data_IF_786863120623
#
_entry.id   IF_786863120623
#
_cell.length_a   1.000
_cell.length_b   1.000
_cell.length_c   1.000
_cell.angle_alpha   90.00
_cell.angle_beta   90.00
_cell.angle_gamma   90.00
#
_symmetry.space_group_name_H-M   'P 1'
#
loop_
_entity.id
_entity.type
_entity.pdbx_description
1 polymer ?
#
# COMPACT_ATOMS: atom_id res chain seq x y z
N UNK A 1 -13.26 -15.26 2.99
CA UNK A 1 -12.09 -14.83 2.73
C UNK A 1 -11.46 -15.59 1.51
N UNK A 2 -11.41 -15.08 0.58
CA UNK A 2 -10.77 -15.71 -1.09
C UNK A 2 -8.79 -15.77 -0.56
N UNK A 3 -7.88 -16.92 -0.37
CA UNK A 3 -6.36 -16.44 -0.94
C UNK A 3 -6.18 -16.65 -1.94
N UNK A 4 -5.00 -15.62 -2.60
CA UNK A 4 -4.45 -15.40 -3.78
C UNK A 4 -2.86 -15.75 -3.23
N UNK A 5 -2.75 -16.90 -4.23
CA UNK A 5 -0.98 -17.18 -3.84
C UNK A 5 0.08 -16.41 -4.83
N UNK A 6 1.24 -15.78 -4.95
CA UNK A 6 1.80 -15.96 -5.65
C UNK A 6 2.84 -14.02 -5.41
N UNK A 7 3.76 -14.14 -6.15
CA UNK A 7 4.32 -12.67 -6.03
C UNK A 7 3.39 -11.72 -6.40
N UNK A 8 3.09 -10.64 -5.43
CA UNK A 8 2.10 -9.43 -5.38
C UNK A 8 2.46 -8.47 -6.64
N UNK A 9 3.76 -8.52 -7.58
CA UNK A 9 3.66 -7.36 -8.44
C UNK A 9 4.04 -8.05 -9.91
N UNK A 10 3.88 -9.60 -9.58
CA UNK A 10 3.51 -10.52 -11.00
C UNK A 10 2.30 -10.78 -11.19
N UNK A 11 1.14 -10.15 -11.59
CA UNK A 11 0.41 -10.79 -11.95
C UNK A 11 -0.14 -12.49 -12.61
N UNK A 12 0.70 -12.51 -13.19
CA UNK A 12 1.08 -13.59 -14.12
C UNK A 12 1.22 -15.17 -13.36
N UNK A 13 2.23 -15.13 -12.07
CA UNK A 13 2.08 -15.99 -10.99
C UNK A 13 1.34 -16.03 -9.70
N UNK A 14 0.28 -14.98 -10.07
CA UNK A 14 -0.85 -15.34 -9.00
C UNK A 14 -1.91 -16.81 -9.59
N UNK A 15 -2.16 -17.20 -8.15
CA UNK A 15 -3.08 -18.93 -8.68
C UNK A 15 -4.59 -18.49 -9.11
N UNK A 16 -4.99 -17.15 -8.78
CA UNK A 16 -5.86 -17.02 -9.44
C UNK A 16 -5.93 -15.83 -10.21
N UNK A 17 -6.57 -15.15 -11.06
CA UNK A 17 -7.04 -13.84 -11.72
C UNK A 17 -7.76 -13.34 -11.14
N UNK A 18 -7.87 -11.94 -11.18
CA UNK A 18 -8.59 -11.12 -10.75
C UNK A 18 -10.25 -11.47 -12.12
N UNK A 19 -11.39 -11.28 -11.19
CA UNK A 19 -12.26 -10.80 -12.19
C UNK A 19 -12.63 -9.79 -13.17
N UNK A 20 -12.64 -8.54 -12.41
CA UNK A 20 -12.41 -7.29 -12.96
C UNK A 20 -11.31 -6.76 -13.29
N UNK A 21 -11.14 -5.19 -14.27
CA UNK A 21 -10.43 -5.42 -14.80
C UNK A 21 -9.03 -4.08 -14.23
N UNK A 22 -9.36 -4.14 -13.30
CA UNK A 22 -8.69 -3.20 -12.13
C UNK A 22 -8.80 -3.98 -10.46
N UNK A 23 -7.65 -3.46 -10.42
CA UNK A 23 -7.28 -4.53 -9.26
C UNK A 23 -6.59 -3.28 -8.27
N UNK A 24 -6.93 -3.13 -6.57
CA UNK A 24 -6.36 -2.66 -5.46
C UNK A 24 -5.29 -3.27 -4.64
N UNK A 25 -4.25 -2.63 -4.65
CA UNK A 25 -3.07 -3.23 -3.99
C UNK A 25 -2.90 -2.58 -2.67
N UNK A 26 -3.38 -2.93 -1.42
CA UNK A 26 -3.35 -2.51 -0.18
C UNK A 26 -2.30 -2.98 0.69
N UNK A 27 -1.21 -2.07 0.62
CA UNK A 27 -0.01 -1.95 1.67
C UNK A 27 -0.81 -1.04 3.21
N UNK A 28 -0.02 -1.97 4.26
CA UNK A 28 -0.36 -1.48 6.01
C UNK A 28 1.35 -0.41 6.11
N UNK A 29 0.85 0.42 6.12
CA UNK A 29 2.53 0.67 7.18
C UNK A 29 2.33 1.13 8.27
N UNK A 30 3.36 1.72 9.15
CA UNK A 30 3.30 2.06 10.53
C UNK A 30 2.70 3.82 10.57
N UNK A 31 2.27 4.42 9.70
CA UNK A 31 2.18 5.68 9.38
C UNK A 31 3.43 6.76 9.88
N UNK A 32 4.73 6.13 10.35
CA UNK A 32 5.67 7.08 10.83
C UNK A 32 6.55 7.86 9.24
N UNK A 33 6.79 9.29 9.56
CA UNK A 33 7.62 9.63 8.87
C UNK A 33 8.69 10.58 9.48
N UNK A 34 9.85 10.25 8.65
CA UNK A 34 10.97 10.55 9.16
C UNK A 34 11.63 12.43 9.15
N UNK A 35 12.37 12.46 9.46
CA UNK A 35 12.84 14.25 9.73
C UNK A 35 12.82 14.72 8.58
N UNK A 36 13.09 13.80 7.33
CA UNK A 36 12.88 14.25 5.50
C UNK A 36 11.93 14.28 4.53
N UNK A 37 10.81 14.09 5.68
CA UNK A 37 9.33 14.48 5.15
C UNK A 37 8.78 13.28 4.75
N UNK A 38 10.09 12.19 4.69
CA UNK A 38 9.36 10.51 3.53
C UNK A 38 8.44 9.95 5.16
N UNK A 39 7.98 8.84 4.75
CA UNK A 39 7.55 7.97 5.24
C UNK A 39 8.43 6.91 5.62
N UNK A 40 7.89 5.91 6.40
CA UNK A 40 8.96 4.61 6.95
C UNK A 40 8.46 3.03 6.72
N UNK A 41 9.14 2.78 5.25
CA UNK A 41 8.52 1.81 4.81
C UNK A 41 10.08 0.76 4.60
N UNK A 42 10.15 0.43 5.65
CA UNK A 42 11.93 -0.59 5.51
C UNK A 42 11.40 -1.42 5.98
N UNK A 43 10.93 -2.14 6.13
CA UNK A 43 10.84 -3.89 6.47
C UNK A 43 9.25 -4.28 5.84
N UNK A 44 9.41 -5.58 5.60
CA UNK A 44 8.49 -6.63 4.73
C UNK A 44 7.76 -6.05 3.85
N UNK A 45 6.61 -6.42 3.16
CA UNK A 45 5.65 -5.63 2.37
C UNK A 45 6.08 -4.37 1.70
N UNK A 46 6.03 -3.28 3.03
CA UNK A 46 6.33 -2.40 2.16
C UNK A 46 7.53 -1.78 1.79
N UNK A 47 8.65 -2.11 2.29
CA UNK A 47 9.87 -2.38 1.48
C UNK A 47 10.10 -2.67 -0.13
N UNK A 48 9.49 -4.03 -0.15
CA UNK A 48 9.07 -4.58 -1.07
C UNK A 48 8.51 -3.73 -2.38
N UNK A 49 7.55 -3.05 -1.88
CA UNK A 49 6.92 -1.57 -2.88
C UNK A 49 7.90 -0.42 -2.79
N UNK A 50 8.48 -0.56 -1.84
CA UNK A 50 10.04 1.34 -2.19
C UNK A 50 10.68 0.48 -3.21
N UNK A 51 10.87 -0.89 -3.28
CA UNK A 51 11.57 -1.31 -4.42
C UNK A 51 11.28 -1.36 -5.50
N UNK A 52 9.72 -1.55 -5.55
CA UNK A 52 9.00 -1.60 -7.50
C UNK A 52 8.53 -0.14 -7.35
N UNK A 53 8.58 0.58 -6.28
CA UNK A 53 8.34 2.15 -6.74
C UNK A 53 8.72 2.82 -5.49
N UNK A 54 9.89 3.22 -5.77
CA UNK A 54 10.90 4.21 -4.83
C UNK A 54 10.27 5.62 -4.51
N UNK A 55 9.35 6.17 -5.52
CA UNK A 55 8.19 7.53 -5.15
C UNK A 55 7.64 7.15 -3.84
N UNK A 56 6.95 6.59 -3.43
CA UNK A 56 5.95 5.56 -2.29
C UNK A 56 6.40 7.08 -1.37
N UNK A 57 7.31 6.48 -0.70
CA UNK A 57 7.99 7.12 0.59
C UNK A 57 7.65 8.81 0.22
N UNK A 58 8.19 9.22 -0.36
CA UNK A 58 8.02 10.52 -0.63
C UNK A 58 6.49 10.64 -0.59
N UNK A 59 5.50 10.40 -1.55
CA UNK A 59 4.34 10.62 -1.52
C UNK A 59 3.26 10.51 -0.49
N UNK A 60 3.40 9.55 0.15
CA UNK A 60 3.11 8.61 1.38
C UNK A 60 3.76 9.89 2.85
N UNK A 61 4.83 10.34 2.69
CA UNK A 61 4.72 11.27 3.89
C UNK A 61 4.21 12.17 3.58
N UNK A 62 4.07 13.09 2.24
CA UNK A 62 3.64 14.37 2.63
C UNK A 62 2.06 14.36 2.74
N UNK A 63 1.54 12.90 2.10
CA UNK A 63 0.10 12.61 2.48
C UNK A 63 0.07 13.07 3.84
N UNK A 64 0.53 11.64 4.41
CA UNK A 64 0.74 11.79 6.20
C UNK A 64 0.71 13.02 7.05
N UNK A 65 1.72 14.10 6.21
CA UNK A 65 1.93 15.61 6.79
C UNK A 65 0.39 16.16 6.72
N UNK A 66 -0.17 15.64 5.55
CA UNK A 66 -1.11 16.68 5.86
C UNK A 66 -2.84 16.29 5.81
N UNK A 67 -2.67 15.02 5.87
CA UNK A 67 -4.12 14.59 6.67
C UNK A 67 -4.18 13.04 6.96
N UNK A 68 -2.76 13.43 7.93
CA UNK A 68 -2.99 12.47 8.95
C UNK A 68 -2.50 11.10 8.83
N UNK A 69 -3.00 9.54 9.69
CA UNK A 69 -3.34 8.22 9.37
C UNK A 69 -4.63 8.23 8.83
N UNK A 70 -5.20 8.32 7.38
CA UNK A 70 -5.92 7.95 6.77
C UNK A 70 -5.18 7.29 5.95
N UNK A 71 -6.65 6.34 5.27
CA UNK A 71 -6.29 5.56 4.01
C UNK A 71 -5.34 6.85 2.55
N UNK A 72 -4.70 6.69 2.51
CA UNK A 72 -3.59 6.97 1.50
C UNK A 72 -4.22 5.77 -0.23
N UNK A 73 -4.50 6.58 -1.27
CA UNK A 73 -4.45 6.60 -2.89
C UNK A 73 -3.06 7.18 -2.73
N UNK A 74 -1.54 6.16 -3.64
CA UNK A 74 -0.96 6.70 -3.86
C UNK A 74 -0.86 7.15 -5.11
N UNK A 75 -0.96 5.95 -6.06
CA UNK A 75 -0.53 6.03 -7.30
C UNK A 75 -1.56 5.16 -8.56
N UNK A 76 -1.80 5.10 -9.55
CA UNK A 76 -2.11 3.85 -10.38
C UNK A 76 -0.94 3.26 -10.98
N UNK A 77 -0.85 2.16 -11.23
CA UNK A 77 0.35 1.87 -13.01
C UNK A 77 -0.48 0.75 -13.53
N UNK A 78 -0.56 0.90 -14.71
CA UNK A 78 -1.51 0.50 -15.62
C UNK A 78 -3.20 0.14 -14.93
N UNK A 79 -3.51 -1.15 -14.87
CA UNK A 79 -4.51 -1.24 -14.10
C UNK A 79 -4.54 -1.89 -12.45
N UNK A 80 -3.43 -1.65 -12.32
CA UNK A 80 -3.31 -1.72 -10.51
C UNK A 80 -3.01 -0.09 -9.86
N UNK A 81 -4.16 0.11 -8.71
CA UNK A 81 -4.06 1.23 -8.23
C UNK A 81 -3.54 0.52 -6.14
N UNK A 82 -2.47 1.61 -6.15
CA UNK A 82 -1.72 1.55 -4.63
C UNK A 82 -2.33 2.40 -3.83
N UNK A 83 -3.10 1.63 -3.06
CA UNK A 83 -3.62 2.20 -1.48
C UNK A 83 -3.13 1.87 -0.46
N UNK A 84 -1.94 2.88 0.79
CA UNK A 84 -1.68 2.41 1.68
C UNK A 84 -2.57 3.10 3.13
N UNK A 85 -2.17 2.01 3.83
CA UNK A 85 -3.13 1.98 5.27
C UNK A 85 -2.29 1.91 6.18
N UNK A 86 -2.35 2.91 6.77
CA UNK A 86 -1.37 3.43 8.65
C UNK A 86 -2.05 2.43 10.04
N UNK A 87 -1.68 2.05 10.79
CA UNK A 87 -1.72 1.15 11.14
C UNK A 87 -3.43 1.29 12.43
N UNK A 88 -3.48 2.69 12.26
CA UNK A 88 -4.64 3.08 13.45
C UNK A 88 -6.08 3.03 12.39
N UNK A 89 -6.13 2.56 11.45
CA UNK A 89 -7.48 2.46 10.42
C UNK A 89 -7.94 0.79 10.74
N UNK A 90 -6.87 0.13 11.17
CA UNK A 90 -6.70 -1.54 11.04
C UNK A 90 -8.14 -1.64 12.81
N UNK A 91 -8.17 -0.89 13.26
CA UNK A 91 -8.69 -0.62 14.31
C UNK A 91 -10.31 -0.45 14.28
N UNK A 92 -10.96 0.15 13.22
CA UNK A 92 -12.25 0.80 12.75
C UNK A 92 -12.66 -0.33 11.57
N UNK A 93 -12.18 -0.94 10.79
CA UNK A 93 -12.55 -1.57 10.02
C UNK A 93 -13.05 -2.96 10.28
N UNK A 94 -12.60 -3.80 11.40
CA UNK A 94 -12.64 -5.00 12.55
C UNK A 94 -14.01 -4.95 13.20
N UNK A 95 -14.30 -3.69 12.64
CA UNK A 95 -16.04 -3.83 13.75
C UNK A 95 -17.13 -3.94 13.10
N UNK A 96 -17.30 -4.92 12.07
CA UNK A 96 -18.31 -5.41 11.69
C UNK A 96 -18.66 -6.99 11.14
#
# INVERSE_FOLDING_TARGET
>A
MLEITGNIFDQNSWSRKPITPEIALCVTTNGVVKASGQAVMGAGMAKDFTLVYPQLPVILGQKLACCGNQVHYLLTDDNVHICLFPPNIIGEILQI
#
